data_IF_390730693782
#
_entry.id   IF_390730693782
#
_cell.length_a   1.000
_cell.length_b   1.000
_cell.length_c   1.000
_cell.angle_alpha   90.00
_cell.angle_beta   90.00
_cell.angle_gamma   90.00
#
_symmetry.space_group_name_H-M   'P 1'
#
loop_
_entity.id
_entity.type
_entity.pdbx_description
1 polymer ?
#
# COMPACT_ATOMS: atom_id res chain seq x y z
N UNK A 1 5.65 6.10 9.25
CA UNK A 1 6.72 4.54 9.81
C UNK A 1 8.15 5.25 9.55
N UNK A 2 8.74 5.38 10.82
CA UNK A 2 10.06 5.84 11.65
C UNK A 2 11.22 5.20 11.98
N UNK A 3 11.36 3.81 11.94
CA UNK A 3 12.13 3.10 12.25
C UNK A 3 12.22 1.68 11.00
N UNK A 4 13.35 1.57 10.67
CA UNK A 4 13.69 0.51 10.06
C UNK A 4 13.07 -1.12 9.99
N UNK A 5 12.82 -1.30 11.61
CA UNK A 5 12.05 -2.42 12.30
C UNK A 5 11.03 -2.05 12.16
N UNK A 6 10.30 -0.98 12.29
CA UNK A 6 9.09 -0.85 12.07
C UNK A 6 8.56 -1.13 10.51
N UNK A 7 9.41 -0.76 9.90
CA UNK A 7 9.03 -0.72 8.25
C UNK A 7 8.97 -2.44 7.83
N UNK A 8 9.99 -3.27 8.61
CA UNK A 8 10.33 -4.31 8.18
C UNK A 8 9.24 -5.40 9.08
N UNK A 9 8.36 -4.93 10.20
CA UNK A 9 7.46 -5.43 10.71
C UNK A 9 6.43 -5.61 9.88
N UNK A 10 5.85 -4.93 8.72
CA UNK A 10 4.72 -4.38 7.98
C UNK A 10 4.88 -5.11 7.09
N UNK A 11 6.50 -5.19 6.71
CA UNK A 11 6.54 -5.40 4.40
C UNK A 11 8.43 -6.00 5.02
N UNK A 12 8.25 -7.22 5.36
CA UNK A 12 9.08 -7.66 5.55
C UNK A 12 10.11 -7.99 4.35
N UNK A 13 11.21 -7.37 4.16
CA UNK A 13 12.09 -7.23 3.16
C UNK A 13 13.82 -6.98 3.45
N UNK A 14 13.91 -7.29 4.78
CA UNK A 14 15.02 -6.81 5.36
C UNK A 14 15.94 -5.77 5.01
N UNK A 15 15.36 -4.87 5.81
CA UNK A 15 15.26 -3.41 4.83
C UNK A 15 16.90 -2.65 5.83
N UNK A 16 17.64 -2.20 5.47
CA UNK A 16 19.07 -2.00 6.17
C UNK A 16 18.82 -0.66 6.82
N UNK A 17 18.98 -0.19 7.85
CA UNK A 17 19.14 1.53 8.40
C UNK A 17 19.46 2.15 7.56
N UNK A 18 20.19 2.17 6.60
CA UNK A 18 21.14 2.95 5.46
C UNK A 18 20.33 2.80 4.26
N UNK A 19 19.71 1.90 4.31
CA UNK A 19 18.75 2.49 3.01
C UNK A 19 17.34 2.57 3.28
N UNK A 20 17.14 2.38 5.02
CA UNK A 20 15.94 3.01 5.00
C UNK A 20 15.89 4.34 5.20
N UNK A 21 16.67 5.39 5.50
CA UNK A 21 16.74 6.52 5.91
C UNK A 21 16.49 7.57 4.48
N UNK A 22 17.38 6.55 3.56
CA UNK A 22 17.17 6.82 1.73
C UNK A 22 16.27 7.26 1.33
N UNK A 23 15.23 5.96 1.57
CA UNK A 23 13.61 5.99 1.75
C UNK A 23 12.76 7.32 1.94
N UNK A 24 13.32 7.35 3.77
CA UNK A 24 12.29 8.17 4.21
C UNK A 24 11.59 9.49 3.32
N UNK A 25 12.46 10.32 2.06
CA UNK A 25 11.70 11.53 1.66
C UNK A 25 10.90 10.79 0.76
N UNK A 26 11.02 9.49 0.18
CA UNK A 26 10.32 8.82 -0.99
C UNK A 26 8.59 8.79 -0.08
N UNK A 27 8.98 8.14 0.95
CA UNK A 27 7.40 7.72 2.30
C UNK A 27 6.89 8.61 2.34
N UNK A 28 7.42 10.05 2.46
CA UNK A 28 7.04 11.49 2.33
C UNK A 28 5.81 11.55 1.27
N UNK A 29 6.79 11.88 0.21
CA UNK A 29 6.19 12.49 -0.84
C UNK A 29 5.13 10.99 -1.07
N UNK A 30 5.45 10.04 -1.41
CA UNK A 30 4.30 9.20 -1.36
C UNK A 30 2.85 9.15 -0.79
N UNK A 31 3.00 9.83 0.74
CA UNK A 31 2.25 9.68 1.44
C UNK A 31 0.94 11.41 0.97
N UNK A 32 1.57 12.38 0.53
CA UNK A 32 1.40 13.17 0.61
C UNK A 32 0.91 13.16 -0.48
N UNK A 33 1.07 12.62 -1.95
CA UNK A 33 0.68 12.50 -3.30
C UNK A 33 -0.63 11.78 -3.45
N UNK A 34 -0.35 10.72 -2.80
CA UNK A 34 -1.60 9.49 -2.69
C UNK A 34 -2.18 9.01 -1.88
N UNK A 35 -1.80 9.16 -0.50
CA UNK A 35 -2.38 8.40 0.54
C UNK A 35 -3.37 9.08 1.73
N UNK A 36 -2.67 10.67 1.57
CA UNK A 36 -3.06 11.48 3.02
C UNK A 36 -4.44 11.25 3.09
N UNK A 37 -5.54 11.67 2.07
CA UNK A 37 -6.63 11.65 1.85
C UNK A 37 -7.59 10.45 2.46
N UNK A 38 -6.79 9.30 2.50
CA UNK A 38 -7.40 7.89 2.78
C UNK A 38 -7.05 8.13 4.48
N UNK A 39 -6.08 8.54 4.52
CA UNK A 39 -5.75 8.40 6.04
C UNK A 39 -6.58 9.55 6.97
N UNK A 40 -6.85 10.58 6.65
CA UNK A 40 -7.78 11.49 6.81
C UNK A 40 -9.48 11.13 7.21
N UNK A 41 -10.14 10.40 6.00
CA UNK A 41 -11.12 9.42 6.71
C UNK A 41 -10.91 8.32 7.57
N UNK A 42 -9.53 7.77 8.38
CA UNK A 42 -9.97 6.93 9.17
C UNK A 42 -10.32 7.58 10.87
N UNK A 43 -11.45 6.73 11.45
CA UNK A 43 -11.97 7.07 12.55
C UNK A 43 -11.74 6.25 13.73
N UNK A 44 -11.94 5.91 14.93
CA UNK A 44 -11.08 5.06 15.54
C UNK A 44 -12.24 3.66 15.72
N UNK A 45 -13.22 3.72 14.87
CA UNK A 45 -13.70 2.48 14.60
C UNK A 45 -13.42 2.25 13.65
N UNK A 46 -13.06 2.13 12.02
CA UNK A 46 -11.84 1.61 11.07
C UNK A 46 -10.59 1.41 10.67
N UNK A 47 -10.10 2.41 12.10
CA UNK A 47 -8.82 2.18 11.85
C UNK A 47 -8.04 1.37 11.99
N UNK A 48 -8.31 0.67 12.70
CA UNK A 48 -7.76 -0.92 12.99
C UNK A 48 -7.78 -1.97 11.81
N UNK A 49 -8.81 -2.06 10.88
CA UNK A 49 -8.91 -2.47 10.16
C UNK A 49 -8.13 -2.05 8.73
N UNK A 50 -8.09 -0.52 8.66
CA UNK A 50 -8.04 -0.05 7.30
C UNK A 50 -6.87 0.30 7.57
N UNK A 51 -5.81 0.75 8.61
CA UNK A 51 -4.80 1.15 8.73
C UNK A 51 -3.64 0.87 8.14
N UNK A 52 -3.55 -1.05 8.43
CA UNK A 52 -2.66 -1.94 7.96
C UNK A 52 -2.46 -2.22 6.75
N UNK A 53 -3.58 -1.70 6.12
CA UNK A 53 -3.57 -1.96 4.42
C UNK A 53 -3.26 -0.77 4.13
N UNK A 54 -3.49 0.76 4.21
CA UNK A 54 -3.03 1.97 3.74
C UNK A 54 -1.36 2.07 4.18
N UNK A 55 -1.13 1.41 5.51
CA UNK A 55 0.10 1.24 5.37
C UNK A 55 1.00 0.86 4.67
N UNK A 56 0.73 -0.58 4.48
CA UNK A 56 1.35 -1.65 3.47
C UNK A 56 1.24 -1.07 2.29
N UNK A 57 0.66 -0.53 1.39
CA UNK A 57 0.23 0.39 0.41
C UNK A 57 1.49 1.23 0.09
N UNK A 58 1.52 2.47 1.14
CA UNK A 58 2.52 3.10 1.26
C UNK A 58 3.65 2.85 1.21
N UNK A 59 4.12 1.67 1.91
CA UNK A 59 5.92 1.33 2.02
C UNK A 59 5.65 -0.02 0.32
N UNK A 60 4.91 -0.52 0.00
CA UNK A 60 4.93 -0.66 -1.38
C UNK A 60 5.55 0.81 -2.62
N UNK A 61 4.38 1.37 -2.71
CA UNK A 61 4.98 2.53 -3.32
C UNK A 61 5.96 2.95 -3.22
N UNK A 62 6.76 3.43 -2.08
CA UNK A 62 7.70 3.94 -1.45
C UNK A 62 9.35 2.62 -2.54
N UNK A 63 8.84 1.79 -2.03
CA UNK A 63 10.04 1.01 -2.88
C UNK A 63 10.12 0.63 -3.82
N UNK A 64 8.78 0.52 -4.71
CA UNK A 64 8.56 1.10 -6.36
C UNK A 64 9.32 2.20 -6.67
N UNK A 65 8.63 3.72 -6.05
CA UNK A 65 9.42 4.61 -6.11
C UNK A 65 11.18 4.72 -5.95
N UNK A 66 11.63 4.15 -5.20
CA UNK A 66 13.08 3.81 -4.71
C UNK A 66 13.78 3.24 -5.96
N UNK A 67 13.11 1.99 -6.53
CA UNK A 67 13.26 1.13 -7.71
C UNK A 67 13.88 1.43 -8.76
N UNK A 68 12.55 3.06 -8.99
CA UNK A 68 12.90 3.91 -10.16
C UNK A 68 13.56 4.93 -10.32
N UNK A 69 14.02 5.47 -8.94
CA UNK A 69 15.49 6.32 -8.75
C UNK A 69 16.53 6.56 -8.42
N UNK A 70 16.51 5.32 -7.31
CA UNK A 70 18.00 4.57 -7.17
C UNK A 70 18.88 3.64 -8.29
N UNK A 71 19.78 4.00 -8.15
CA UNK A 71 21.19 3.21 -9.13
C UNK A 71 20.61 1.81 -8.43
N UNK A 72 20.70 0.46 -9.19
CA UNK A 72 20.30 -0.75 -8.88
C UNK A 72 21.74 -0.96 -7.74
N UNK A 73 23.07 -0.38 -7.73
CA UNK A 73 24.26 -0.67 -7.16
C UNK A 73 24.14 -0.46 -5.93
N UNK A 74 22.96 0.54 -5.82
CA UNK A 74 22.80 1.13 -3.85
C UNK A 74 21.49 0.59 -3.52
N UNK A 75 21.12 -0.55 -4.08
CA UNK A 75 20.25 -1.38 -3.25
C UNK A 75 20.90 -2.20 -2.59
N UNK A 76 20.55 -2.94 -1.28
CA UNK A 76 20.95 -3.85 0.09
C UNK A 76 20.62 -5.10 -1.27
N UNK A 77 21.91 -6.45 -0.95
CA UNK A 77 21.30 -7.53 -1.60
C UNK A 77 19.95 -8.16 -1.10
N UNK A 78 19.30 -7.49 0.00
CA UNK A 78 17.90 -8.44 0.24
C UNK A 78 16.91 -7.92 -0.80
N UNK A 79 17.12 -6.50 -1.66
CA UNK A 79 16.10 -5.90 -2.38
C UNK A 79 16.05 -6.10 -3.72
N UNK A 80 17.82 -6.56 -3.68
CA UNK A 80 17.79 -6.90 -5.09
C UNK A 80 17.33 -8.40 -5.46
N UNK A 81 17.49 -9.26 -4.69
CA UNK A 81 17.18 -10.80 -3.80
C UNK A 81 15.24 -10.82 -4.54
N UNK A 82 14.57 -8.87 -4.37
CA UNK A 82 12.80 -9.12 -4.80
C UNK A 82 12.81 -9.56 -6.81
N UNK A 83 14.10 -9.02 -7.51
CA UNK A 83 13.82 -8.75 -8.55
C UNK A 83 15.11 -9.69 -8.96
N UNK A 84 15.74 -10.20 -8.44
CA UNK A 84 16.84 -11.25 -9.04
C UNK A 84 16.25 -12.60 -8.87
N UNK A 85 15.22 -12.97 -10.31
CA UNK A 85 14.37 -14.24 -9.97
C UNK A 85 15.06 -15.33 -10.31
N UNK A 86 16.41 -15.06 -10.17
CA UNK A 86 17.40 -16.12 -11.28
C UNK A 86 18.50 -15.70 -12.17
N UNK A 87 19.36 -16.31 -11.91
CA UNK A 87 20.04 -16.43 -13.11
C UNK A 87 21.43 -15.21 -13.02
N UNK A 88 22.29 -16.13 -12.66
CA UNK A 88 23.85 -15.36 -12.80
C UNK A 88 24.48 -15.24 -14.09
N UNK A 89 23.88 -14.87 -14.89
CA UNK A 89 24.01 -13.97 -16.33
C UNK A 89 23.67 -12.85 -16.70
N UNK A 90 22.92 -12.20 -15.67
CA UNK A 90 21.96 -10.50 -15.79
C UNK A 90 23.24 -9.36 -16.55
N UNK A 91 22.28 -8.81 -17.64
CA UNK A 91 23.68 -8.02 -18.00
C UNK A 91 23.13 -6.51 -16.92
N UNK A 92 23.55 -5.30 -16.42
CA UNK A 92 23.18 -4.33 -15.95
C UNK A 92 21.55 -3.82 -16.71
N UNK A 93 21.22 -3.92 -17.93
CA UNK A 93 20.09 -3.84 -18.55
C UNK A 93 19.08 -4.41 -18.19
N UNK A 94 19.49 -6.22 -18.28
CA UNK A 94 18.55 -7.03 -17.39
C UNK A 94 18.28 -6.19 -16.30
N UNK A 95 18.89 -6.39 -15.01
CA UNK A 95 19.07 -6.05 -13.96
C UNK A 95 17.95 -4.75 -13.84
N UNK A 96 17.94 -3.66 -14.63
CA UNK A 96 17.63 -2.71 -14.69
C UNK A 96 16.15 -2.54 -14.77
N UNK A 97 16.08 -3.36 -16.39
CA UNK A 97 14.50 -4.11 -16.64
C UNK A 97 13.68 -4.69 -15.36
N UNK A 98 14.39 -5.51 -14.74
CA UNK A 98 13.66 -6.82 -13.71
C UNK A 98 13.31 -5.48 -12.13
N UNK A 99 14.00 -4.71 -12.45
CA UNK A 99 13.99 -3.71 -11.13
C UNK A 99 12.56 -2.89 -11.32
N UNK A 100 12.24 -1.99 -13.05
CA UNK A 100 11.23 -1.35 -13.20
C UNK A 100 9.69 -2.53 -13.14
N UNK A 101 10.45 -3.61 -13.72
CA UNK A 101 9.19 -4.74 -13.59
C UNK A 101 8.69 -5.16 -12.37
N UNK A 102 9.34 -4.98 -11.12
CA UNK A 102 9.19 -5.32 -9.82
C UNK A 102 8.06 -4.13 -9.31
N UNK A 103 8.98 -2.54 -9.79
CA UNK A 103 8.10 -1.43 -9.58
C UNK A 103 6.86 -1.40 -10.22
N UNK A 104 6.82 -1.82 -11.22
CA UNK A 104 5.48 -1.81 -11.88
C UNK A 104 4.32 -2.68 -10.79
N UNK A 105 5.03 -3.76 -10.58
CA UNK A 105 3.70 -5.36 -9.86
C UNK A 105 4.06 -4.46 -8.50
N UNK A 106 4.55 -3.77 -7.70
CA UNK A 106 4.52 -2.99 -6.20
C UNK A 106 2.96 -2.08 -6.33
N UNK A 107 3.55 -1.57 -7.29
CA UNK A 107 2.10 -0.35 -7.57
C UNK A 107 1.01 -0.74 -7.85
N UNK A 108 1.12 -1.94 -8.51
CA UNK A 108 -0.26 -2.54 -8.74
C UNK A 108 -0.88 -3.13 -7.67
N UNK A 109 -0.07 -4.05 -6.48
CA UNK A 109 -0.49 -4.56 -5.14
C UNK A 109 -0.53 -3.26 -5.05
N UNK A 110 -0.10 -2.08 -4.83
CA UNK A 110 -0.52 -1.01 -3.83
C UNK A 110 -1.65 -0.51 -4.18
N UNK A 111 -2.03 -0.36 -5.20
CA UNK A 111 -3.34 0.69 -5.73
C UNK A 111 -4.46 -0.67 -5.46
N UNK A 112 -4.06 -1.91 -5.62
CA UNK A 112 -5.17 -3.12 -4.71
C UNK A 112 -5.67 -2.81 -3.49
N UNK A 113 -4.44 -2.68 -2.97
CA UNK A 113 -5.13 -2.46 -1.63
C UNK A 113 -5.57 -0.86 -1.27
N UNK A 114 -5.03 0.28 -1.69
CA UNK A 114 -5.95 1.22 -1.36
C UNK A 114 -7.31 1.34 -2.07
N UNK A 115 -7.70 0.39 -2.98
CA UNK A 115 -8.78 -0.14 -3.89
C UNK A 115 -9.88 -0.63 -2.29
N UNK A 116 -9.27 -1.75 -1.26
CA UNK A 116 -9.72 -2.47 -0.56
C UNK A 116 -10.02 -1.30 0.37
N UNK A 117 -9.07 -0.67 1.01
CA UNK A 117 -8.95 0.47 1.70
C UNK A 117 -10.47 1.29 1.33
N UNK A 118 -10.58 1.34 0.33
CA UNK A 118 -11.49 2.93 -0.18
C UNK A 118 -13.26 1.89 -0.60
N UNK A 119 -13.20 0.81 -0.48
CA UNK A 119 -14.01 0.29 -0.54
C UNK A 119 -14.71 0.13 1.14
N UNK A 120 -13.74 -0.76 1.80
CA UNK A 120 -13.68 -0.60 3.36
C UNK A 120 -14.02 0.66 4.01
N UNK A 121 -13.67 1.70 3.71
CA UNK A 121 -14.18 3.03 3.98
C UNK A 121 -15.90 3.54 3.51
N UNK A 122 -16.03 3.15 2.24
CA UNK A 122 -17.11 3.38 1.85
C UNK A 122 -18.42 2.42 2.18
N UNK A 123 -18.50 1.54 2.44
CA UNK A 123 -19.21 0.31 2.51
C UNK A 123 -19.32 0.53 4.74
N UNK A 124 -18.54 1.37 5.25
CA UNK A 124 -18.53 1.81 6.68
C UNK A 124 -19.57 2.79 7.15
N UNK A 125 -19.44 4.18 5.43
CA UNK A 125 -20.09 5.40 5.45
C UNK A 125 -21.53 4.40 4.97
N UNK A 126 -22.25 3.61 4.11
CA UNK A 126 -23.14 2.78 3.69
C UNK A 126 -23.96 2.25 4.89
N UNK A 127 -23.14 1.61 5.77
CA UNK A 127 -24.17 0.87 6.68
C UNK A 127 -24.39 2.16 7.55
N UNK A 128 -23.72 2.95 8.06
CA UNK A 128 -23.94 4.09 8.65
C UNK A 128 -25.18 5.23 8.34
N UNK A 129 -25.27 5.09 6.87
CA UNK A 129 -26.24 5.84 6.18
C UNK A 129 -27.98 4.53 6.27
N UNK A 130 -27.26 3.45 6.23
CA UNK A 130 -28.80 2.31 6.11
C UNK A 130 -28.97 1.78 7.97
N UNK A 131 -28.43 2.33 8.49
CA UNK A 131 -28.90 2.47 9.85
C UNK A 131 -29.78 3.51 10.06
N UNK A 132 -29.37 4.56 9.66
CA UNK A 132 -30.90 5.98 9.83
C UNK A 132 -31.86 5.75 8.81
N UNK A 133 -31.35 4.69 7.92
CA UNK A 133 -32.78 5.04 7.37
C UNK A 133 -33.95 3.70 7.52
N UNK A 134 -35.31 4.43 7.43
CA UNK A 134 -36.20 3.91 7.56
C UNK A 134 -36.63 2.62 7.02
N UNK A 135 -35.66 1.59 7.24
CA UNK A 135 -35.58 0.45 6.14
C UNK A 135 -36.62 -0.44 7.06
N UNK A 136 -36.65 -0.49 8.15
CA UNK A 136 -37.88 -1.31 9.15
C UNK A 136 -39.30 -0.94 9.05
N UNK A 137 -39.64 0.05 8.37
CA UNK A 137 -40.50 0.57 8.17
C UNK A 137 -41.27 -0.20 7.64
N UNK A 138 -42.34 -1.02 8.75
CA UNK A 138 -43.27 -1.92 8.53
C UNK A 138 -43.94 -1.84 7.25
N UNK A 139 -44.21 -0.31 6.76
CA UNK A 139 -45.01 0.20 5.36
C UNK A 139 -44.34 -0.39 3.95
N UNK A 140 -43.07 -0.30 4.23
CA UNK A 140 -41.88 -1.07 3.02
C UNK A 140 -42.06 -2.87 2.73
N UNK A 141 -42.41 -3.25 3.63
CA UNK A 141 -42.77 -5.04 3.51
C UNK A 141 -44.13 -5.04 2.41
N UNK A 142 -44.78 -3.94 1.97
CA UNK A 142 -45.88 -4.36 1.03
C UNK A 142 -44.84 -4.53 -0.16
N UNK A 143 -43.51 -4.33 -0.41
CA UNK A 143 -43.11 -3.44 -1.72
C UNK A 143 -42.28 -5.21 -1.89
N UNK A 144 -41.98 -5.52 -1.01
CA UNK A 144 -41.34 -6.85 -1.26
C UNK A 144 -42.42 -8.35 -1.18
N UNK A 145 -43.83 -8.25 -1.29
CA UNK A 145 -44.95 -9.05 -1.48
C UNK A 145 -45.17 -8.84 -3.04
N UNK A 146 -44.21 -9.51 -3.85
CA UNK A 146 -44.61 -9.73 -5.10
C UNK A 146 -46.02 -10.12 -5.36
#
# INVERSE_FOLDING_TARGET
IRTADEFDSIYPIDLSYFFFFRILPLQKETLDERLSAYYDRLTDENRERVDPILTLSLLKKTVAKSLRRFDILEFPPTIRNLFDDSHASRTGKDEHDAALALADRLDLEAEELISNADMLLSTDASVDFCSTSAYNNPDDNIIMLP
#
